data_IF_186544277503
#
_entry.id   IF_186544277503
#
_cell.length_a   1.000
_cell.length_b   1.000
_cell.length_c   1.000
_cell.angle_alpha   90.00
_cell.angle_beta   90.00
_cell.angle_gamma   90.00
#
_symmetry.space_group_name_H-M   'P 1'
#
loop_
_entity.id
_entity.type
_entity.pdbx_description
1 polymer ?
#
# COMPACT_ATOMS: atom_id res chain seq x y z
N UNK A 1 -13.27 14.49 6.90
CA UNK A 1 -12.22 15.27 6.75
C UNK A 1 -11.60 14.50 5.25
N UNK A 2 -11.15 15.80 4.58
CA UNK A 2 -10.56 15.18 3.64
C UNK A 2 -9.39 14.60 3.74
N UNK A 3 -8.91 13.33 3.36
CA UNK A 3 -7.27 12.39 3.58
C UNK A 3 -6.30 13.30 2.71
N UNK A 4 -4.93 12.71 3.08
CA UNK A 4 -4.01 13.61 2.51
C UNK A 4 -3.97 12.45 1.54
N UNK A 5 -3.33 13.34 0.31
CA UNK A 5 -2.46 12.54 -0.78
C UNK A 5 -1.39 11.99 -0.82
N UNK A 6 -1.02 10.86 -0.72
CA UNK A 6 0.25 10.34 -0.86
C UNK A 6 0.47 9.45 -2.28
N UNK A 7 1.97 9.29 -2.18
CA UNK A 7 1.87 8.65 -3.51
C UNK A 7 2.96 7.51 -3.26
N UNK A 8 2.69 6.21 -3.28
CA UNK A 8 3.50 5.04 -3.18
C UNK A 8 4.55 4.98 -4.30
N UNK A 9 6.03 4.97 -3.68
CA UNK A 9 7.28 4.77 -4.18
C UNK A 9 7.45 3.62 -5.42
N UNK A 10 7.05 2.83 -5.25
CA UNK A 10 6.88 1.40 -5.98
C UNK A 10 6.69 1.61 -7.37
N UNK A 11 5.57 2.85 -7.08
CA UNK A 11 5.18 3.65 -9.03
C UNK A 11 6.09 3.75 -9.79
N UNK A 12 7.03 4.52 -8.92
CA UNK A 12 7.68 5.17 -9.87
C UNK A 12 9.88 4.33 -9.11
N UNK A 13 9.78 3.52 -9.21
CA UNK A 13 10.78 2.68 -8.40
C UNK A 13 11.81 2.17 -9.44
N UNK A 14 11.54 2.46 -10.43
CA UNK A 14 12.62 2.46 -12.09
C UNK A 14 13.61 3.36 -12.04
N UNK A 15 12.51 4.77 -12.01
CA UNK A 15 12.78 6.17 -12.15
C UNK A 15 13.92 6.40 -11.07
N UNK A 16 13.11 5.96 -9.85
CA UNK A 16 13.83 6.60 -8.74
C UNK A 16 15.35 5.55 -8.61
N UNK A 17 15.48 4.46 -9.06
CA UNK A 17 16.33 3.66 -8.87
C UNK A 17 17.64 4.38 -9.88
N UNK A 18 17.52 4.92 -11.10
CA UNK A 18 18.09 5.93 -12.04
C UNK A 18 18.72 7.15 -11.18
N UNK A 19 17.82 7.93 -10.98
CA UNK A 19 17.42 9.04 -10.44
C UNK A 19 16.63 9.26 -8.61
N UNK A 20 17.00 8.99 -7.77
CA UNK A 20 16.05 9.10 -6.73
C UNK A 20 15.84 10.32 -6.73
N UNK A 21 16.65 11.59 -6.22
CA UNK A 21 16.49 12.96 -6.24
C UNK A 21 15.91 13.60 -7.37
N UNK A 22 15.75 13.49 -8.68
CA UNK A 22 15.09 14.15 -9.46
C UNK A 22 13.14 13.91 -9.89
N UNK A 23 13.22 12.33 -8.92
CA UNK A 23 12.12 11.48 -9.38
C UNK A 23 11.13 12.34 -8.03
N UNK A 24 11.57 12.71 -7.03
CA UNK A 24 11.63 13.09 -5.82
C UNK A 24 10.61 14.19 -6.19
N UNK A 25 11.78 15.53 -6.53
CA UNK A 25 11.45 16.44 -6.88
C UNK A 25 10.48 16.43 -8.08
N UNK A 26 10.24 16.14 -9.43
CA UNK A 26 9.11 15.61 -10.14
C UNK A 26 7.22 15.69 -9.26
N UNK A 27 7.36 14.94 -8.09
CA UNK A 27 6.36 14.41 -7.37
C UNK A 27 5.99 15.14 -6.85
N UNK A 28 7.22 16.21 -5.86
CA UNK A 28 6.60 17.05 -4.70
C UNK A 28 6.25 18.88 -6.13
N UNK A 29 6.95 18.74 -6.71
CA UNK A 29 6.44 19.83 -8.01
C UNK A 29 5.10 19.55 -8.61
N UNK A 30 5.09 17.91 -8.34
CA UNK A 30 3.45 17.93 -9.11
C UNK A 30 2.09 18.24 -7.64
N UNK A 31 2.60 18.54 -6.73
CA UNK A 31 1.54 19.16 -5.38
C UNK A 31 1.54 18.24 -4.24
N UNK A 32 2.55 16.63 -4.45
CA UNK A 32 2.68 16.12 -3.23
C UNK A 32 3.30 16.58 -2.23
N UNK A 33 2.55 16.49 -1.04
CA UNK A 33 3.31 16.69 0.28
C UNK A 33 3.61 15.24 0.99
N UNK A 34 3.02 14.41 0.89
CA UNK A 34 3.03 12.78 1.25
C UNK A 34 3.73 11.75 0.16
N UNK A 35 4.52 11.25 0.68
CA UNK A 35 5.38 10.01 0.00
C UNK A 35 4.95 8.31 0.87
N UNK A 36 4.68 7.30 0.69
CA UNK A 36 4.66 6.17 0.88
C UNK A 36 6.23 5.22 0.22
N UNK A 37 6.88 5.17 0.88
CA UNK A 37 8.32 4.79 0.46
C UNK A 37 8.45 3.39 0.77
N UNK A 38 9.06 2.56 -0.35
CA UNK A 38 9.21 0.97 -0.44
C UNK A 38 10.14 0.40 -0.81
N UNK A 39 11.39 1.04 0.18
CA UNK A 39 12.40 1.33 0.12
C UNK A 39 12.89 2.16 -0.10
N UNK A 40 14.04 1.99 -0.45
CA UNK A 40 15.35 3.14 -1.18
C UNK A 40 15.99 3.03 -1.83
N UNK A 41 16.16 2.64 -3.53
CA UNK A 41 16.33 2.06 -4.60
C UNK A 41 17.43 3.61 -4.93
N UNK A 42 18.91 3.16 -5.51
CA UNK A 42 19.91 3.74 -5.51
C UNK A 42 20.52 4.72 -4.58
N UNK A 43 19.71 4.97 -3.25
CA UNK A 43 20.13 5.92 -2.33
C UNK A 43 19.88 5.18 -0.29
N UNK A 44 20.20 5.25 0.35
CA UNK A 44 19.74 5.28 1.81
C UNK A 44 18.63 6.02 2.42
N UNK A 45 18.16 5.13 3.38
CA UNK A 45 17.19 5.81 4.26
C UNK A 45 17.31 7.61 4.98
N UNK A 46 18.57 7.43 5.25
CA UNK A 46 19.22 9.14 5.69
C UNK A 46 19.57 9.99 4.81
N UNK A 47 19.60 9.24 3.33
CA UNK A 47 20.01 10.27 2.42
C UNK A 47 18.24 10.76 1.64
N UNK A 48 17.52 9.68 1.69
CA UNK A 48 16.16 10.00 1.63
C UNK A 48 15.54 10.87 2.45
N UNK A 49 15.44 11.14 3.68
CA UNK A 49 14.79 11.82 4.72
C UNK A 49 15.31 13.12 4.88
N UNK A 50 16.95 13.37 4.34
CA UNK A 50 17.05 14.66 3.68
C UNK A 50 16.47 15.43 2.71
N UNK A 51 16.10 14.38 1.85
CA UNK A 51 15.78 14.72 0.91
C UNK A 51 14.04 15.40 1.04
N UNK A 52 13.31 14.45 1.49
CA UNK A 52 12.30 14.39 2.12
C UNK A 52 11.86 16.10 2.43
N UNK A 53 12.81 16.22 3.76
CA UNK A 53 12.84 17.48 4.01
C UNK A 53 13.19 19.09 3.29
N UNK A 54 14.56 18.15 2.39
CA UNK A 54 14.64 19.50 1.75
C UNK A 54 13.37 19.99 0.19
N UNK A 55 12.55 18.88 0.45
CA UNK A 55 11.26 18.91 -0.05
C UNK A 55 10.24 19.75 0.02
N UNK A 56 10.52 19.27 1.64
CA UNK A 56 8.85 19.16 2.54
C UNK A 56 7.90 18.42 2.28
N UNK A 57 8.61 17.19 1.65
CA UNK A 57 7.98 16.03 1.99
C UNK A 57 7.67 15.23 2.88
N UNK A 58 7.03 14.79 3.64
CA UNK A 58 6.37 13.78 4.60
C UNK A 58 6.42 12.12 4.21
N UNK A 59 6.68 11.08 5.31
CA UNK A 59 6.29 9.50 4.97
C UNK A 59 5.86 8.87 6.19
N UNK A 60 4.40 9.32 6.48
CA UNK A 60 3.83 8.85 7.64
C UNK A 60 3.78 7.54 7.37
N UNK A 61 3.57 7.04 6.25
CA UNK A 61 3.35 5.69 5.75
C UNK A 61 4.23 4.81 5.34
N UNK A 62 4.96 3.42 5.49
CA UNK A 62 6.17 3.43 4.28
C UNK A 62 5.65 1.50 4.49
N UNK A 63 6.04 1.20 3.14
CA UNK A 63 6.20 -0.47 3.24
C UNK A 63 7.62 -1.08 3.81
N UNK A 64 7.47 -1.70 4.46
CA UNK A 64 8.91 -2.24 5.23
C UNK A 64 8.49 -3.86 5.76
N UNK A 65 9.53 -4.72 6.07
CA UNK A 65 9.14 -5.87 6.24
C UNK A 65 8.80 -5.71 7.57
N UNK A 66 7.52 -7.12 7.92
CA UNK A 66 6.84 -7.21 9.19
C UNK A 66 8.00 -7.44 10.70
N UNK A 67 8.04 -6.04 11.95
CA UNK A 67 8.71 -5.89 12.73
C UNK A 67 8.91 -6.78 13.35
N UNK A 68 8.78 -8.65 12.96
CA UNK A 68 9.27 -9.55 13.95
C UNK A 68 10.76 -9.99 13.85
N UNK A 69 10.42 -10.49 15.21
CA UNK A 69 11.79 -11.84 14.88
C UNK A 69 13.49 -10.67 15.07
N UNK A 70 14.59 -10.65 14.62
CA UNK A 70 16.10 -10.32 14.59
C UNK A 70 15.94 -9.18 14.17
N UNK A 71 15.10 -8.67 13.14
CA UNK A 71 15.13 -7.66 12.41
C UNK A 71 13.99 -6.13 12.80
N UNK A 72 13.37 -6.84 13.88
CA UNK A 72 12.24 -5.48 14.23
C UNK A 72 13.13 -4.43 14.66
N UNK A 73 14.13 -4.45 15.41
CA UNK A 73 14.56 -2.95 16.15
C UNK A 73 15.39 -2.49 15.15
N UNK A 74 15.72 -3.25 13.70
CA UNK A 74 16.27 -2.44 12.90
C UNK A 74 15.16 -1.27 12.14
N UNK A 75 14.01 -2.24 11.70
CA UNK A 75 13.12 -1.82 10.91
C UNK A 75 12.09 -0.58 12.41
N UNK A 76 12.02 -0.65 13.55
CA UNK A 76 11.58 0.50 14.25
C UNK A 76 12.71 1.57 14.23
N UNK A 77 13.68 1.36 14.63
CA UNK A 77 15.11 2.53 14.56
C UNK A 77 14.78 3.61 13.13
N UNK A 78 14.50 2.61 11.84
CA UNK A 78 14.63 3.60 10.81
C UNK A 78 13.39 3.87 10.44
N UNK A 79 12.18 3.40 10.88
CA UNK A 79 10.67 4.29 11.28
C UNK A 79 10.83 5.49 12.09
N UNK A 80 11.30 5.46 13.22
CA UNK A 80 11.35 6.86 13.88
C UNK A 80 12.57 7.38 13.32
N UNK A 81 13.49 7.02 13.03
CA UNK A 81 14.27 8.33 12.46
C UNK A 81 13.45 8.81 11.08
N UNK A 82 12.42 8.29 10.09
CA UNK A 82 12.19 8.93 8.95
C UNK A 82 10.45 9.34 9.32
N UNK A 83 10.14 9.23 10.70
CA UNK A 83 9.11 9.90 10.96
C UNK A 83 7.51 9.08 10.86
N UNK A 84 7.60 7.79 10.26
CA UNK A 84 6.73 6.68 10.02
C UNK A 84 5.83 6.74 11.41
N UNK A 85 4.15 7.02 10.60
CA UNK A 85 3.63 6.47 11.78
C UNK A 85 2.61 4.80 11.87
N UNK A 86 2.83 4.54 9.63
CA UNK A 86 2.32 3.38 9.87
C UNK A 86 3.27 2.34 9.04
N UNK A 87 3.74 1.58 9.66
CA UNK A 87 4.28 0.16 8.75
C UNK A 87 3.73 -1.03 8.40
N UNK A 88 3.59 -0.90 7.17
CA UNK A 88 2.64 -2.23 6.33
C UNK A 88 3.47 -2.80 5.51
N UNK A 89 2.84 -3.61 5.48
CA UNK A 89 3.36 -4.99 4.48
C UNK A 89 2.88 -5.76 4.07
N UNK A 90 2.84 -5.92 2.79
CA UNK A 90 2.03 -6.52 2.07
C UNK A 90 2.01 -8.34 1.67
N UNK A 91 3.20 -8.16 1.83
CA UNK A 91 3.71 -9.69 1.25
C UNK A 91 5.21 -10.05 2.64
N UNK A 92 3.92 -10.17 3.78
CA UNK A 92 5.00 -10.98 4.94
C UNK A 92 5.50 -12.25 4.49
N UNK A 93 6.41 -12.70 5.43
CA UNK A 93 7.24 -14.13 5.11
C UNK A 93 6.66 -15.47 4.68
N UNK A 94 7.10 -15.84 3.57
CA UNK A 94 5.86 -17.44 3.11
C UNK A 94 4.48 -16.92 2.83
N UNK A 95 4.57 -15.40 2.79
CA UNK A 95 2.79 -15.15 2.00
C UNK A 95 2.18 -16.36 1.36
N UNK A 96 2.36 -16.57 0.39
CA UNK A 96 1.97 -17.66 -0.17
C UNK A 96 1.12 -19.18 0.39
N UNK A 97 1.96 -19.30 1.74
CA UNK A 97 1.30 -20.40 2.15
C UNK A 97 0.16 -19.76 2.84
N UNK A 98 0.39 -18.73 3.35
CA UNK A 98 -0.61 -18.18 4.39
C UNK A 98 -1.93 -18.20 3.90
N UNK A 99 -2.23 -18.29 2.77
CA UNK A 99 -3.90 -18.70 2.37
C UNK A 99 -4.71 -19.44 1.94
N UNK A 100 -3.27 -20.69 2.29
CA UNK A 100 -4.21 -22.31 2.05
C UNK A 100 -4.54 -22.92 2.95
N UNK A 101 -5.14 -22.33 4.19
CA UNK A 101 -5.75 -22.93 5.12
C UNK A 101 -6.10 -21.90 5.99
N UNK A 102 -7.34 -22.15 6.64
CA UNK A 102 -7.58 -20.90 7.80
C UNK A 102 -6.57 -21.03 9.07
N UNK A 103 -6.10 -21.98 9.48
CA UNK A 103 -5.27 -21.97 10.37
C UNK A 103 -3.98 -21.35 9.80
N UNK A 104 -3.46 -21.44 8.71
CA UNK A 104 -2.35 -20.70 7.64
C UNK A 104 -2.75 -18.57 8.06
N UNK A 105 -4.04 -18.72 7.75
CA UNK A 105 -4.38 -16.89 8.34
C UNK A 105 -4.22 -16.81 9.17
N UNK A 106 -4.96 -17.41 10.57
CA UNK A 106 -4.65 -17.31 11.93
C UNK A 106 -3.19 -17.49 12.28
N UNK A 107 -2.24 -18.34 11.68
CA UNK A 107 -0.45 -17.92 11.98
C UNK A 107 -0.29 -16.81 11.34
N UNK A 108 -0.59 -16.20 10.61
CA UNK A 108 -0.34 -15.05 9.90
C UNK A 108 -0.47 -13.58 10.82
N UNK A 109 -1.78 -13.80 11.35
CA UNK A 109 -2.72 -12.79 12.22
C UNK A 109 -1.61 -13.03 13.31
N UNK A 110 -1.17 -14.04 14.44
CA UNK A 110 -0.20 -14.07 15.20
C UNK A 110 1.25 -13.43 15.08
N UNK A 111 1.48 -13.71 13.56
CA UNK A 111 2.45 -12.30 13.27
C UNK A 111 2.56 -10.73 13.39
N UNK A 112 1.15 -10.46 12.80
CA UNK A 112 1.20 -9.50 12.94
C UNK A 112 0.43 -8.62 14.53
N UNK A 113 -0.01 -9.52 14.89
CA UNK A 113 -0.21 -9.58 16.48
C UNK A 113 1.14 -9.01 17.47
N UNK A 114 1.94 -9.92 17.23
CA UNK A 114 3.56 -9.77 17.68
C UNK A 114 4.03 -8.18 17.14
N UNK A 115 4.31 -8.19 15.84
CA UNK A 115 4.36 -7.20 14.99
C UNK A 115 3.60 -5.42 16.11
N UNK A 116 2.66 -5.79 16.58
CA UNK A 116 1.60 -4.64 17.26
C UNK A 116 2.17 -4.45 18.28
N UNK A 117 2.46 -5.73 19.12
CA UNK A 117 2.69 -5.25 20.23
C UNK A 117 4.33 -4.84 20.60
N UNK A 118 5.16 -4.90 19.56
CA UNK A 118 6.59 -4.74 18.91
C UNK A 118 6.42 -3.34 18.95
N UNK A 119 5.47 -3.00 17.74
CA UNK A 119 5.65 -1.62 17.35
C UNK A 119 4.80 -0.18 18.62
N UNK A 120 3.88 -0.75 19.69
CA UNK A 120 3.15 -0.43 20.38
C UNK A 120 4.08 0.75 21.46
N UNK A 121 5.61 0.49 22.27
CA UNK A 121 5.60 1.32 23.00
C UNK A 121 6.66 2.61 22.27
N UNK A 122 6.31 2.69 21.28
CA UNK A 122 7.14 3.46 19.91
C UNK A 122 6.28 4.33 19.38
N UNK A 123 4.72 4.12 19.79
CA UNK A 123 3.73 4.97 19.37
C UNK A 123 3.70 4.54 17.80
N UNK A 124 4.06 3.66 17.11
CA UNK A 124 3.83 3.01 15.73
C UNK A 124 2.75 1.94 15.87
N UNK A 125 2.28 1.76 14.43
CA UNK A 125 1.33 0.84 13.98
C UNK A 125 1.57 0.36 12.96
N UNK A 126 1.17 -1.65 12.80
CA UNK A 126 1.54 -1.92 11.96
C UNK A 126 -0.10 -2.24 10.71
N UNK A 127 0.10 -2.65 9.91
CA UNK A 127 -1.03 -2.62 9.01
C UNK A 127 -0.65 -3.79 7.52
N UNK A 128 -1.82 -4.26 7.08
CA UNK A 128 -1.28 -5.10 6.25
C UNK A 128 -1.98 -4.48 4.89
N UNK A 129 -1.58 -5.14 3.76
CA UNK A 129 -1.57 -4.40 1.98
C UNK A 129 -2.18 -5.45 1.63
N UNK A 130 -3.25 -5.54 1.08
CA UNK A 130 -3.80 -6.50 -0.05
C UNK A 130 -3.56 -6.30 -1.53
N UNK A 131 -3.87 -7.62 -1.95
CA UNK A 131 -3.52 -8.08 -3.06
C UNK A 131 -5.12 -9.12 -2.83
N UNK A 132 -5.32 -9.75 -4.95
CA UNK A 132 -6.37 -10.14 -4.93
C UNK A 132 -6.49 -11.69 -4.58
N UNK A 133 -5.40 -12.05 -4.45
CA UNK A 133 -5.16 -13.73 -3.35
C UNK A 133 -5.44 -13.59 -1.43
N UNK A 134 -5.15 -12.11 -1.27
CA UNK A 134 -5.57 -12.19 -0.11
C UNK A 134 -6.98 -12.63 0.53
N UNK A 135 -8.02 -12.51 -0.72
CA UNK A 135 -9.73 -11.91 -0.53
C UNK A 135 -9.77 -13.14 -0.83
N UNK A 136 -9.52 -14.07 -1.12
CA UNK A 136 -9.64 -15.29 -1.57
C UNK A 136 -10.98 -16.39 -0.21
N UNK A 137 -11.62 -17.26 -0.84
CA UNK A 137 -12.62 -17.77 0.23
C UNK A 137 -11.86 -19.09 0.14
N UNK A 138 -11.47 -19.56 1.27
CA UNK A 138 -10.42 -20.62 2.55
C UNK A 138 -11.28 -21.33 3.37
N UNK A 139 -11.75 -22.88 2.85
CA UNK A 139 -12.61 -23.48 3.37
C UNK A 139 -13.73 -22.84 3.97
N UNK A 140 -14.73 -22.00 3.11
CA UNK A 140 -15.86 -21.16 3.11
C UNK A 140 -15.55 -19.96 4.02
N UNK A 141 -14.31 -19.51 4.33
CA UNK A 141 -14.65 -18.25 4.65
C UNK A 141 -13.53 -16.98 4.01
N UNK A 142 -14.03 -16.00 4.18
CA UNK A 142 -12.79 -15.04 3.07
C UNK A 142 -11.79 -14.56 4.40
N UNK A 143 -10.49 -15.14 3.49
CA UNK A 143 -9.47 -14.90 4.35
C UNK A 143 -9.05 -13.69 5.08
N UNK A 144 -9.25 -12.72 4.49
CA UNK A 144 -9.07 -11.24 5.22
C UNK A 144 -10.41 -10.96 6.29
N UNK A 145 -11.48 -11.62 6.66
CA UNK A 145 -12.43 -11.50 7.66
C UNK A 145 -11.85 -12.44 8.74
N UNK A 146 -11.32 -13.90 8.60
CA UNK A 146 -10.75 -14.47 9.52
C UNK A 146 -9.42 -13.48 10.21
N UNK A 147 -8.08 -12.70 8.87
CA UNK A 147 -7.38 -12.31 9.66
C UNK A 147 -8.33 -11.10 10.23
N UNK A 148 -9.24 -10.18 10.27
CA UNK A 148 -9.49 -9.02 11.32
C UNK A 148 -9.98 -9.30 12.56
N UNK A 149 -10.89 -10.93 12.14
CA UNK A 149 -11.32 -11.83 13.47
C UNK A 149 -10.42 -11.96 14.73
N UNK A 150 -9.30 -12.00 14.06
CA UNK A 150 -7.97 -12.82 14.88
C UNK A 150 -6.30 -11.65 15.37
N UNK A 151 -6.37 -10.22 14.51
CA UNK A 151 -5.94 -9.40 14.81
C UNK A 151 -6.59 -8.07 15.89
N UNK A 152 -6.02 -7.61 16.93
CA UNK A 152 -6.63 -6.09 17.76
C UNK A 152 -6.21 -5.23 16.16
N UNK A 153 -8.19 -4.17 16.65
CA UNK A 153 -8.35 -2.95 15.98
C UNK A 153 -6.83 -2.58 15.50
N UNK A 154 -6.36 -2.27 16.15
CA UNK A 154 -4.63 -1.24 16.05
C UNK A 154 -3.83 -2.06 14.85
N UNK A 155 -4.17 -3.31 14.95
CA UNK A 155 -3.70 -3.92 13.50
C UNK A 155 -4.63 -3.20 12.30
N UNK A 156 -4.05 -2.41 11.31
CA UNK A 156 -4.67 -1.47 10.72
C UNK A 156 -4.26 -2.28 9.29
N UNK A 157 -5.52 -2.10 7.88
CA UNK A 157 -5.29 -2.60 7.19
C UNK A 157 -5.54 -1.75 6.11
N UNK A 158 -4.32 -1.62 4.98
CA UNK A 158 -4.05 -0.66 4.09
C UNK A 158 -4.79 -1.27 2.77
N UNK A 159 -5.90 -1.17 2.32
CA UNK A 159 -7.31 -1.34 1.46
C UNK A 159 -6.47 -0.91 -0.02
N UNK A 160 -6.16 -2.25 -0.49
CA UNK A 160 -6.41 -1.57 -1.93
C UNK A 160 -7.67 -1.74 -3.10
N UNK A 161 -8.24 -0.97 -3.41
CA UNK A 161 -8.97 -0.55 -3.74
C UNK A 161 -9.46 -1.18 -5.41
N UNK A 162 -8.16 -1.52 -6.24
CA UNK A 162 -7.72 -2.38 -7.54
C UNK A 162 -8.17 -3.39 -7.03
N UNK A 163 -7.53 -4.37 -6.58
CA UNK A 163 -7.22 -5.28 -6.03
C UNK A 163 -8.20 -5.99 -5.04
N UNK A 164 -9.12 -5.27 -4.58
CA UNK A 164 -10.77 -5.93 -3.88
C UNK A 164 -11.46 -5.68 -5.35
N UNK A 165 -11.41 -4.79 -6.03
CA UNK A 165 -12.25 -5.13 -7.16
C UNK A 165 -12.14 -5.93 -8.30
N UNK A 166 -10.41 -6.12 -8.25
CA UNK A 166 -10.37 -7.47 -8.91
C UNK A 166 -10.57 -9.26 -8.03
N UNK A 167 -10.81 -8.83 -7.06
CA UNK A 167 -11.18 -10.41 -5.77
C UNK A 167 -12.85 -10.43 -6.43
N UNK A 168 -13.50 -9.72 -7.02
CA UNK A 168 -14.83 -9.45 -6.94
C UNK A 168 -15.91 -8.81 -5.68
N UNK A 169 -15.18 -8.41 -5.52
CA UNK A 169 -15.66 -7.66 -3.87
C UNK A 169 -16.13 -5.87 -4.43
N UNK A 170 -17.30 -5.21 -3.77
CA UNK A 170 -17.44 -3.94 -3.60
C UNK A 170 -16.46 -3.19 -2.83
N UNK A 171 -15.24 -2.48 -3.44
CA UNK A 171 -14.43 -1.62 -2.51
C UNK A 171 -14.80 -0.72 -1.30
N UNK A 172 -16.06 0.11 -1.95
CA UNK A 172 -17.26 0.67 -0.71
C UNK A 172 -17.24 0.01 0.79
N UNK A 173 -18.07 -1.18 -0.08
CA UNK A 173 -18.39 -1.98 1.00
C UNK A 173 -16.98 -2.39 1.91
N UNK A 174 -15.86 -3.08 1.30
CA UNK A 174 -14.78 -3.59 2.01
C UNK A 174 -14.19 -2.56 2.55
N UNK A 175 -14.27 -1.39 2.52
CA UNK A 175 -13.77 -0.26 3.12
C UNK A 175 -14.78 0.17 4.85
N UNK A 176 -15.84 -0.14 4.31
CA UNK A 176 -16.52 -0.18 5.36
C UNK A 176 -17.00 -1.10 6.70
N UNK A 177 -16.23 -2.32 5.81
CA UNK A 177 -15.72 -3.53 7.18
C UNK A 177 -14.51 -3.21 7.17
N UNK A 178 -13.63 -3.12 7.11
CA UNK A 178 -12.58 -2.52 7.30
C UNK A 178 -12.33 -1.61 8.58
N UNK A 179 -13.56 -0.63 8.27
CA UNK A 179 -13.71 0.58 9.70
C UNK A 179 -12.68 1.10 9.86
N UNK A 180 -12.37 1.58 11.31
CA UNK A 180 -10.86 2.48 11.75
C UNK A 180 -9.70 1.79 11.73
N UNK A 181 -9.69 0.82 10.93
CA UNK A 181 -8.68 0.09 10.38
C UNK A 181 -7.88 1.04 9.20
N UNK A 182 -8.88 1.19 8.23
CA UNK A 182 -8.74 1.83 7.01
C UNK A 182 -7.96 3.49 6.94
N UNK A 183 -6.60 3.68 7.91
CA UNK A 183 -6.42 4.80 7.94
C UNK A 183 -5.53 5.12 6.55
N UNK A 184 -4.91 4.12 6.00
CA UNK A 184 -3.82 5.04 4.72
C UNK A 184 -4.84 3.56 3.50
N UNK A 185 -5.44 3.39 2.10
CA UNK A 185 -5.95 3.54 1.25
C UNK A 185 -5.02 3.76 0.08
N UNK A 186 -4.57 2.15 -0.79
CA UNK A 186 -4.48 2.92 -2.38
C UNK A 186 -5.75 2.74 -3.20
N UNK A 187 -5.38 4.15 -3.75
CA UNK A 187 -6.69 4.44 -4.78
C UNK A 187 -5.86 3.78 -6.28
N UNK A 188 -5.70 2.83 -6.46
CA UNK A 188 -5.37 2.42 -7.85
C UNK A 188 -6.35 2.29 -8.70
N UNK A 189 -6.42 2.14 -10.18
CA UNK A 189 -7.23 2.03 -10.70
C UNK A 189 -7.24 1.14 -12.18
N UNK A 190 -7.50 0.77 -12.74
CA UNK A 190 -7.29 -0.40 -14.00
C UNK A 190 -8.21 -0.94 -15.00
N UNK A 191 -8.32 -1.94 -15.26
CA UNK A 191 -9.44 -2.54 -16.35
C UNK A 191 -9.52 -3.94 -15.08
N UNK A 192 -10.75 -4.13 -14.58
CA UNK A 192 -10.79 -5.10 -13.85
C UNK A 192 -11.12 -6.48 -14.74
N UNK A 193 -10.41 -7.82 -14.87
CA UNK A 193 -10.76 -8.71 -15.58
C UNK A 193 -10.44 -10.08 -14.58
N UNK A 194 -11.66 -10.52 -14.34
CA UNK A 194 -11.48 -11.87 -13.32
C UNK A 194 -10.40 -13.10 -13.98
N UNK A 195 -9.71 -12.72 -15.27
CA UNK A 195 -9.16 -13.66 -15.98
C UNK A 195 -7.34 -12.89 -15.68
N UNK A 196 -6.72 -12.59 -14.59
CA UNK A 196 -5.49 -12.47 -14.63
C UNK A 196 -5.20 -14.44 -14.74
N UNK A 197 -4.24 -14.81 -15.61
CA UNK A 197 -3.44 -15.84 -15.20
C UNK A 197 -2.07 -15.38 -14.39
N UNK A 198 -1.26 -15.83 -13.16
CA UNK A 198 -0.29 -15.71 -13.02
C UNK A 198 0.39 -16.83 -14.01
N UNK A 199 1.68 -16.41 -14.25
CA UNK A 199 3.12 -17.14 -14.46
C UNK A 199 3.83 -16.86 -13.57
N UNK A 200 4.48 -18.69 -13.36
CA UNK A 200 6.11 -18.17 -12.88
C UNK A 200 6.66 -17.37 -13.60
N UNK A 201 7.74 -16.98 -12.69
CA UNK A 201 8.45 -15.73 -13.39
C UNK A 201 9.76 -16.45 -12.83
N UNK A 202 10.56 -16.32 -13.03
CA UNK A 202 12.24 -16.80 -12.62
C UNK A 202 12.93 -15.32 -12.65
N UNK A 203 13.31 -14.86 -11.41
CA UNK A 203 14.16 -13.85 -11.11
C UNK A 203 15.44 -14.11 -10.23
N UNK A 204 16.47 -13.21 -10.26
CA UNK A 204 17.54 -13.19 -9.33
C UNK A 204 17.39 -14.20 -8.28
N UNK A 205 15.91 -13.19 -7.61
CA UNK A 205 15.86 -14.02 -5.57
C UNK A 205 15.12 -15.16 -5.89
N UNK A 206 14.69 -15.82 -7.14
CA UNK A 206 14.02 -16.83 -6.89
C UNK A 206 12.85 -17.13 -8.15
N UNK A 207 12.22 -18.25 -7.85
CA UNK A 207 10.55 -17.92 -8.71
C UNK A 207 9.49 -16.83 -8.07
N UNK A 208 9.01 -16.28 -8.96
CA UNK A 208 7.86 -15.30 -8.16
C UNK A 208 6.67 -15.36 -9.16
N UNK A 209 5.44 -15.82 -8.51
CA UNK A 209 3.86 -14.92 -9.31
C UNK A 209 3.92 -14.00 -9.88
N UNK A 210 3.85 -13.43 -11.63
CA UNK A 210 3.95 -12.46 -11.79
C UNK A 210 2.09 -12.24 -12.80
N UNK A 211 1.56 -11.95 -12.76
CA UNK A 211 0.57 -11.50 -13.72
C UNK A 211 0.32 -11.43 -14.61
N UNK A 212 -0.20 -11.85 -15.92
CA UNK A 212 0.12 -11.50 -17.60
C UNK A 212 -0.35 -9.43 -16.89
N UNK A 213 0.01 -9.00 -17.77
CA UNK A 213 0.10 -7.38 -17.86
C UNK A 213 -1.19 -6.96 -18.00
N UNK A 214 -2.01 -6.60 -15.95
CA UNK A 214 -2.51 -6.12 -15.84
C UNK A 214 -3.33 -4.35 -16.05
N UNK A 215 -3.50 -4.01 -17.14
CA UNK A 215 -3.72 -3.06 -17.65
C UNK A 215 -4.34 -1.93 -16.60
N UNK A 216 -3.31 -1.42 -15.56
CA UNK A 216 -3.53 -0.26 -14.90
C UNK A 216 -3.83 1.22 -15.57
N UNK A 217 -4.27 1.71 -14.74
CA UNK A 217 -4.91 3.06 -15.78
C UNK A 217 -4.91 3.86 -14.42
N UNK A 218 -4.95 5.40 -15.16
CA UNK A 218 -4.63 6.90 -14.39
C UNK A 218 -6.15 6.16 -13.36
N UNK A 219 -6.42 7.21 -12.41
CA UNK A 219 -7.01 7.23 -11.58
C UNK A 219 -8.06 7.79 -12.45
N UNK A 220 -9.50 7.45 -11.96
CA UNK A 220 -10.55 7.81 -12.75
C UNK A 220 -10.79 7.33 -14.20
N UNK A 221 -9.81 6.37 -14.89
CA UNK A 221 -10.35 6.18 -16.31
C UNK A 221 -10.09 4.68 -16.60
N UNK A 222 -10.07 4.06 -15.35
CA UNK A 222 -10.28 2.36 -15.18
C UNK A 222 -11.73 2.22 -14.77
N UNK A 223 -12.08 1.19 -14.11
CA UNK A 223 -13.14 0.65 -13.82
C UNK A 223 -13.44 0.44 -11.95
N UNK A 224 -12.19 0.83 -11.39
CA UNK A 224 -12.47 0.94 -10.26
C UNK A 224 -13.72 2.02 -9.75
N UNK A 225 -14.89 2.04 -9.06
CA UNK A 225 -15.60 2.78 -8.43
C UNK A 225 -15.31 3.55 -7.12
N UNK A 226 -14.09 4.46 -8.08
CA UNK A 226 -13.40 5.29 -6.78
C UNK A 226 -13.83 6.28 -5.88
N UNK A 227 -14.87 6.94 -6.20
CA UNK A 227 -15.61 7.61 -6.16
C UNK A 227 -16.76 7.18 -5.35
N UNK A 228 -17.24 5.97 -5.17
CA UNK A 228 -17.87 5.14 -4.04
C UNK A 228 -16.83 4.65 -3.21
N UNK A 229 -15.96 4.53 -3.14
CA UNK A 229 -14.72 4.39 -2.58
C UNK A 229 -14.12 5.33 -1.20
N UNK A 230 -14.43 6.24 -2.07
CA UNK A 230 -14.02 7.53 -1.40
C UNK A 230 -14.96 7.91 -0.17
N UNK A 231 -16.30 8.12 -0.48
CA UNK A 231 -17.55 7.97 0.22
C UNK A 231 -17.25 7.24 1.51
N UNK A 232 -17.03 5.82 1.10
CA UNK A 232 -17.23 5.06 2.26
C UNK A 232 -15.29 5.07 3.45
N UNK A 233 -14.54 5.85 2.52
CA UNK A 233 -13.24 6.05 3.60
C UNK A 233 -13.34 7.14 4.88
N UNK A 234 -14.63 7.00 5.45
CA UNK A 234 -14.65 7.73 6.58
C UNK A 234 -13.69 8.09 7.92
N UNK A 235 -12.37 7.24 7.80
CA UNK A 235 -11.53 6.67 8.90
C UNK A 235 -10.09 7.23 8.38
N UNK A 236 -9.67 6.96 6.59
CA UNK A 236 -9.04 7.41 6.43
C UNK A 236 -8.00 8.79 6.42
N UNK A 237 -6.96 9.20 6.46
CA UNK A 237 -5.60 9.81 7.01
C UNK A 237 -5.20 10.36 5.69
N UNK A 238 -4.64 8.78 4.86
CA UNK A 238 -4.47 8.93 3.37
C UNK A 238 -4.47 8.02 2.03
N UNK A 239 -5.01 8.48 1.05
CA UNK A 239 -4.95 8.14 -0.26
C UNK A 239 -3.76 8.03 -0.97
N UNK A 240 -3.14 7.25 -0.97
CA UNK A 240 -2.14 6.71 -2.02
C UNK A 240 -2.54 6.74 -3.89
N UNK A 241 -1.64 7.21 -4.46
CA UNK A 241 -1.81 6.97 -5.46
C UNK A 241 -0.79 5.97 -6.06
N UNK A 242 -1.27 4.36 -6.83
CA UNK A 242 -0.19 3.87 -7.22
C UNK A 242 -0.43 3.15 -8.11
N UNK A 243 0.59 2.58 -8.91
CA UNK A 243 0.02 1.66 -10.43
C UNK A 243 1.38 0.55 -10.27
N UNK A 244 1.54 -0.36 -10.25
CA UNK A 244 2.22 -1.84 -10.44
C UNK A 244 3.45 -1.54 -11.51
N UNK A 245 2.51 -1.03 -12.59
CA UNK A 245 3.35 -0.92 -14.34
C UNK A 245 2.63 -0.24 -14.98
N UNK A 246 3.17 1.05 -15.96
CA UNK A 246 1.92 1.43 -16.58
C UNK A 246 2.83 1.67 -18.48
N UNK A 247 1.96 1.16 -19.14
CA UNK A 247 2.24 1.18 -20.46
C UNK A 247 2.61 2.60 -20.61
N UNK A 248 3.61 3.36 -20.68
CA UNK A 248 3.60 4.80 -21.24
C UNK A 248 4.33 5.92 -19.85
N UNK A 249 4.21 6.92 -19.76
CA UNK A 249 5.10 8.12 -19.28
C UNK A 249 4.35 7.80 -17.18
N UNK A 250 5.12 7.08 -16.68
CA UNK A 250 4.27 6.51 -15.28
C UNK A 250 4.41 8.07 -14.52
N UNK A 251 5.26 9.11 -14.46
CA UNK A 251 5.80 10.51 -13.88
C UNK A 251 4.14 10.75 -14.38
N UNK A 252 3.79 11.18 -15.77
CA UNK A 252 2.89 11.63 -16.30
C UNK A 252 1.46 11.02 -15.79
N UNK A 253 1.16 9.55 -15.46
CA UNK A 253 0.28 9.08 -15.26
C UNK A 253 0.00 9.16 -13.52
N UNK A 254 1.19 9.35 -12.60
CA UNK A 254 0.98 9.74 -11.67
C UNK A 254 0.52 10.98 -11.26
N UNK A 255 0.64 12.52 -12.18
CA UNK A 255 0.58 13.99 -12.09
C UNK A 255 -1.06 13.82 -12.48
N UNK A 256 -1.73 12.54 -13.66
CA UNK A 256 -2.62 13.17 -13.95
C UNK A 256 -4.10 12.44 -12.63
N UNK A 257 -3.44 11.18 -12.21
CA UNK A 257 -3.95 10.62 -10.72
C UNK A 257 -4.03 11.53 -9.95
N UNK A 258 -3.15 12.30 -9.58
CA UNK A 258 -3.05 13.23 -8.81
C UNK A 258 -4.19 14.53 -9.19
N UNK A 259 -4.36 14.98 -10.15
CA UNK A 259 -5.32 16.06 -10.17
C UNK A 259 -6.72 15.47 -10.56
N UNK A 260 -6.85 14.07 -10.73
CA UNK A 260 -8.33 13.36 -10.58
C UNK A 260 -8.70 13.25 -9.13
N UNK A 261 -7.93 12.97 -8.01
CA UNK A 261 -7.93 12.50 -6.59
C UNK A 261 -8.19 14.10 -6.70
N UNK A 262 -7.71 15.01 -6.71
CA UNK A 262 -7.70 16.28 -5.49
C UNK A 262 -9.30 17.35 -6.51
N UNK A 263 -9.09 17.24 -8.13
CA UNK A 263 -9.58 17.73 -8.35
C UNK A 263 -11.94 17.28 -8.07
N UNK A 264 -11.54 15.89 -7.49
CA UNK A 264 -12.82 15.16 -6.97
C UNK A 264 -13.18 15.53 -5.85
N UNK A 265 -12.56 15.77 -5.12
CA UNK A 265 -12.41 16.10 -3.61
C UNK A 265 -12.22 14.55 -2.79
N UNK A 266 -11.24 13.84 -3.09
CA UNK A 266 -11.05 12.88 -2.77
C UNK A 266 -9.88 12.67 -1.73
N UNK A 267 -8.88 13.34 -1.84
CA UNK A 267 -7.41 13.34 -1.42
C UNK A 267 -7.49 15.27 -1.78
N UNK A 268 -6.97 15.69 -0.64
CA UNK A 268 -6.42 17.04 -0.95
C UNK A 268 -4.89 17.00 -1.12
N UNK A 269 -4.16 17.66 -1.59
CA UNK A 269 -2.58 18.01 -1.94
C UNK A 269 -1.86 18.59 -1.09
N UNK A 270 -0.71 19.28 -0.91
CA UNK A 270 0.07 20.37 -0.46
C UNK A 270 -0.81 21.70 -0.42
N UNK A 271 -0.59 22.19 1.02
CA UNK A 271 -1.29 23.82 0.76
C UNK A 271 -0.03 24.00 0.52
#
# INVERSE_FOLDING_TARGET
MIPHITVQLYTVRDLAKQDYAGTLRAIAETGFGHVEPAGYPGTTAKEALKLFQELGLKAPSAHTGLPVGDNKNAIIEEALMLGHKYLITGCPPKFQEHYTSLDNVKAMAELYCEAAANLKPHGLQVGYHNHDWDLAVVEGRRAYQVFLDNTPETVLYEADVFWVARAGLDPATFIREIGPRGKVLHFKDGIVSNQATFKEAETESGKIMVSDAIPFRVAGSGQVPLLAAAKAALHAEYIAVELDSFDGDILQAVKDSYRYLTTHQIAQGKK
#
